data_IF_901332399571
#
_entry.id   IF_901332399571
#
_cell.length_a   1.000
_cell.length_b   1.000
_cell.length_c   1.000
_cell.angle_alpha   90.00
_cell.angle_beta   90.00
_cell.angle_gamma   90.00
#
_symmetry.space_group_name_H-M   'P 1'
#
loop_
_entity.id
_entity.type
_entity.pdbx_description
1 polymer ?
#
# COMPACT_ATOMS: atom_id res chain seq x y z
N UNK A 1 7.79 23.62 46.71
CA UNK A 1 8.23 23.27 45.02
C UNK A 1 6.86 22.10 44.72
N UNK A 2 6.07 22.50 44.05
CA UNK A 2 4.60 21.02 43.68
C UNK A 2 3.68 22.34 43.39
N UNK A 3 3.59 22.69 42.68
CA UNK A 3 2.43 23.74 41.64
C UNK A 3 2.04 23.89 40.28
N UNK A 4 3.06 23.36 39.13
CA UNK A 4 3.29 24.06 38.13
C UNK A 4 2.74 22.67 36.43
N UNK A 5 2.57 21.55 37.27
CA UNK A 5 2.78 20.52 36.28
C UNK A 5 1.03 19.82 35.61
N UNK A 6 0.40 20.89 36.17
CA UNK A 6 -1.47 20.84 35.81
C UNK A 6 -1.46 21.42 34.49
N UNK A 7 -1.28 22.95 34.34
CA UNK A 7 -1.82 23.82 33.21
C UNK A 7 -1.70 23.50 31.39
N UNK A 8 -0.60 22.86 30.79
CA UNK A 8 -0.22 22.60 29.79
C UNK A 8 -1.43 21.33 29.39
N UNK A 9 -1.97 20.59 29.74
CA UNK A 9 -2.08 19.17 29.71
C UNK A 9 -3.88 19.86 28.95
N UNK A 10 -4.47 21.17 29.62
CA UNK A 10 -6.07 21.12 28.99
C UNK A 10 -6.37 22.65 28.46
N UNK A 11 -5.02 23.00 27.59
CA UNK A 11 -5.13 23.86 26.45
C UNK A 11 -4.95 23.57 25.13
N UNK A 12 -5.19 22.32 24.86
CA UNK A 12 -5.26 21.82 23.64
C UNK A 12 -6.62 21.10 23.01
N UNK A 13 -7.98 21.39 23.75
CA UNK A 13 -9.04 20.56 23.75
C UNK A 13 -10.20 21.52 23.21
N UNK A 14 -10.25 22.82 22.88
CA UNK A 14 -11.05 23.95 22.80
C UNK A 14 -10.37 24.53 21.81
N UNK A 15 -10.01 24.21 20.58
CA UNK A 15 -10.37 24.85 18.89
C UNK A 15 -11.67 24.51 19.07
N UNK A 16 -12.63 25.38 18.97
CA UNK A 16 -14.03 24.99 17.96
C UNK A 16 -13.96 24.68 16.89
N UNK A 17 -14.54 23.77 16.61
CA UNK A 17 -14.83 22.63 15.13
C UNK A 17 -15.31 23.44 14.31
N UNK A 18 -16.19 24.91 14.69
CA UNK A 18 -15.81 25.64 13.13
C UNK A 18 -15.18 26.42 12.28
N UNK A 19 -13.67 26.61 12.73
CA UNK A 19 -12.99 27.06 12.38
C UNK A 19 -12.39 26.18 11.07
N UNK A 20 -12.12 24.94 11.08
CA UNK A 20 -11.70 23.98 10.56
C UNK A 20 -12.71 24.35 9.51
N UNK A 21 -13.76 24.32 9.50
CA UNK A 21 -15.13 24.41 8.25
C UNK A 21 -14.80 25.87 7.16
N UNK A 22 -14.44 26.81 7.50
CA UNK A 22 -13.90 27.96 6.86
C UNK A 22 -12.91 27.98 6.50
N UNK A 23 -11.58 27.32 7.12
CA UNK A 23 -10.48 26.70 5.98
C UNK A 23 -10.32 25.98 4.80
N UNK A 24 -11.43 25.12 5.38
CA UNK A 24 -11.69 24.14 3.84
C UNK A 24 -12.50 24.51 2.48
N UNK A 25 -13.07 26.35 2.94
CA UNK A 25 -13.59 26.41 1.36
C UNK A 25 -12.50 27.78 1.01
N UNK A 26 -11.79 28.70 1.86
CA UNK A 26 -10.74 29.49 1.02
C UNK A 26 -9.06 28.51 0.79
N UNK A 27 -9.14 27.79 1.06
CA UNK A 27 -7.59 26.64 0.09
C UNK A 27 -8.40 26.48 -1.21
N UNK A 28 -9.59 25.90 -1.68
CA UNK A 28 -9.93 25.16 -2.81
C UNK A 28 -9.98 26.67 -3.96
N UNK A 29 -9.85 28.13 -3.71
CA UNK A 29 -9.21 28.84 -4.51
C UNK A 29 -8.16 29.70 -4.65
N UNK A 30 -7.15 29.16 -3.24
CA UNK A 30 -5.81 29.26 -3.58
C UNK A 30 -5.05 28.42 -4.51
N UNK A 31 -5.25 27.12 -4.50
CA UNK A 31 -4.85 26.16 -5.66
C UNK A 31 -5.20 26.18 -7.28
N UNK A 32 -6.41 27.46 -7.54
CA UNK A 32 -6.55 27.53 -9.07
C UNK A 32 -5.11 28.19 -10.11
N UNK A 33 -4.08 28.16 -9.59
CA UNK A 33 -3.33 29.05 -9.98
C UNK A 33 -1.62 28.40 -10.23
N UNK A 34 -1.56 27.25 -10.22
CA UNK A 34 -0.69 26.47 -10.74
C UNK A 34 -0.66 26.24 -12.25
N UNK A 35 0.23 26.42 -13.31
CA UNK A 35 -0.22 25.97 -14.19
C UNK A 35 -0.45 24.07 -14.74
N UNK A 36 -1.73 23.90 -15.03
CA UNK A 36 -1.84 22.32 -15.62
C UNK A 36 -1.00 21.79 -16.13
N UNK A 37 -0.34 20.53 -15.32
CA UNK A 37 0.76 19.62 -15.65
C UNK A 37 0.26 19.13 -17.11
N UNK A 38 -0.96 18.91 -17.32
CA UNK A 38 -2.00 17.85 -18.47
C UNK A 38 -3.10 18.81 -19.15
N UNK A 39 -2.72 19.10 -20.16
CA UNK A 39 -3.88 19.54 -20.81
C UNK A 39 -5.62 19.28 -20.53
N UNK A 40 -5.22 17.74 -20.33
CA UNK A 40 -6.52 16.62 -20.13
C UNK A 40 -6.80 16.18 -19.02
N UNK A 41 -6.17 16.93 -18.13
CA UNK A 41 -6.14 16.59 -16.54
C UNK A 41 -6.37 17.73 -15.86
N UNK A 42 -7.46 18.06 -15.67
CA UNK A 42 -8.12 19.19 -14.29
C UNK A 42 -7.24 18.90 -13.17
N UNK A 43 -7.07 19.99 -12.44
CA UNK A 43 -6.59 19.30 -11.06
C UNK A 43 -8.19 19.47 -10.03
N UNK A 44 -9.20 19.33 -10.44
CA UNK A 44 -10.24 19.45 -9.84
C UNK A 44 -10.76 17.42 -10.29
N UNK A 45 -10.18 17.21 -10.86
CA UNK A 45 -10.80 15.82 -11.30
C UNK A 45 -9.87 14.51 -9.65
N UNK A 46 -10.80 13.65 -9.88
CA UNK A 46 -10.98 12.99 -8.44
C UNK A 46 -9.15 12.02 -8.63
N UNK A 47 -8.81 11.77 -9.67
CA UNK A 47 -7.58 10.95 -9.60
C UNK A 47 -6.34 11.53 -9.69
N UNK A 48 -6.47 13.16 -9.92
CA UNK A 48 -5.66 13.77 -9.92
C UNK A 48 -4.05 14.06 -8.94
N UNK A 49 -4.49 13.86 -7.80
CA UNK A 49 -3.47 13.69 -6.86
C UNK A 49 -2.98 12.27 -7.19
N UNK A 50 -3.45 11.38 -7.44
CA UNK A 50 -2.81 9.59 -7.55
C UNK A 50 -1.92 9.93 -9.23
N UNK A 51 -2.17 10.64 -10.43
CA UNK A 51 -1.41 10.25 -10.91
C UNK A 51 -0.69 11.66 -11.06
N UNK A 52 -0.44 12.73 -10.36
CA UNK A 52 0.75 13.79 -10.03
C UNK A 52 1.69 13.32 -9.50
N UNK A 53 1.05 12.44 -7.89
CA UNK A 53 1.99 11.75 -7.37
C UNK A 53 2.81 10.21 -7.93
N UNK A 54 1.97 9.73 -9.20
CA UNK A 54 3.12 9.22 -9.82
C UNK A 54 3.94 9.65 -10.84
N UNK A 55 3.58 10.79 -11.44
CA UNK A 55 4.43 11.59 -12.51
C UNK A 55 5.50 12.45 -11.54
N UNK A 56 5.45 13.07 -10.53
CA UNK A 56 6.61 13.45 -9.59
C UNK A 56 7.91 12.46 -9.98
N UNK A 57 7.17 10.98 -9.50
CA UNK A 57 8.31 10.23 -9.09
C UNK A 57 9.30 9.79 -10.59
N UNK A 58 8.35 10.10 -11.65
CA UNK A 58 8.43 9.92 -13.11
C UNK A 58 8.77 8.19 -13.35
N UNK A 59 7.51 7.95 -12.76
CA UNK A 59 6.72 6.56 -12.74
C UNK A 59 5.92 6.74 -14.32
N UNK A 60 5.20 7.85 -14.25
CA UNK A 60 4.32 7.87 -15.56
C UNK A 60 4.82 9.14 -15.79
N UNK A 61 4.50 9.00 -17.25
CA UNK A 61 4.79 10.48 -17.92
C UNK A 61 3.61 11.01 -19.31
N UNK A 62 3.57 11.91 -19.14
CA UNK A 62 2.24 12.78 -20.46
C UNK A 62 2.91 12.06 -21.79
N UNK A 63 2.18 12.69 -23.22
CA UNK A 63 2.54 12.76 -24.25
C UNK A 63 3.06 13.85 -24.51
N UNK A 64 4.06 13.82 -25.72
CA UNK A 64 5.20 15.20 -26.19
C UNK A 64 3.57 16.35 -26.46
N UNK A 65 2.39 16.39 -27.12
CA UNK A 65 1.21 16.88 -27.08
C UNK A 65 0.83 17.50 -25.44
N UNK A 66 1.14 17.06 -24.77
CA UNK A 66 1.02 17.92 -23.15
C UNK A 66 -0.11 16.90 -23.03
N UNK A 67 -0.63 16.21 -23.21
CA UNK A 67 -2.00 15.20 -22.72
C UNK A 67 -1.29 14.57 -21.69
N UNK A 68 -2.07 13.56 -20.89
CA UNK A 68 -1.58 12.37 -19.62
C UNK A 68 -2.59 11.57 -20.30
N UNK A 69 -3.76 11.68 -20.99
CA UNK A 69 -4.70 10.20 -21.76
C UNK A 69 -5.11 9.69 -20.36
N UNK A 70 -6.21 10.46 -19.61
CA UNK A 70 -6.57 9.07 -18.36
C UNK A 70 -7.34 8.27 -18.45
N UNK A 71 -8.33 8.23 -19.84
CA UNK A 71 -9.21 7.07 -20.04
C UNK A 71 -8.04 6.34 -21.23
N UNK A 72 -7.21 6.14 -21.48
CA UNK A 72 -6.97 5.46 -22.13
C UNK A 72 -5.97 4.16 -21.60
N UNK A 73 -6.66 2.91 -22.01
CA UNK A 73 -6.02 1.37 -21.81
C UNK A 73 -4.50 1.50 -21.46
N UNK A 74 -4.29 0.34 -20.26
CA UNK A 74 -3.24 0.22 -19.98
C UNK A 74 -2.50 -1.53 -20.54
N UNK A 75 -1.78 -1.75 -21.21
CA UNK A 75 -1.19 -2.80 -21.23
C UNK A 75 -0.21 -3.85 -20.00
N UNK A 76 -0.24 -5.10 -20.23
CA UNK A 76 0.48 -5.91 -19.02
C UNK A 76 1.81 -5.84 -19.04
N UNK A 77 2.30 -5.18 -19.88
CA UNK A 77 3.96 -4.62 -20.08
C UNK A 77 3.83 -3.23 -19.45
N UNK A 78 3.27 -2.40 -19.72
CA UNK A 78 3.11 -1.01 -19.04
C UNK A 78 2.61 -1.00 -17.74
N UNK A 79 1.60 -1.51 -16.96
CA UNK A 79 1.13 -2.15 -15.69
C UNK A 79 2.83 -2.58 -14.96
N UNK A 80 3.43 -3.21 -15.16
CA UNK A 80 4.59 -3.98 -14.59
C UNK A 80 5.61 -3.18 -14.46
N UNK A 81 6.10 -2.49 -16.11
CA UNK A 81 6.66 -1.26 -15.97
C UNK A 81 6.76 0.00 -14.68
N UNK A 82 5.40 0.33 -14.64
CA UNK A 82 5.04 1.40 -13.35
C UNK A 82 4.88 0.48 -12.08
N UNK A 83 4.68 -0.93 -12.14
CA UNK A 83 4.66 -1.09 -10.47
C UNK A 83 6.34 -1.48 -9.72
N UNK A 84 7.16 -1.66 -10.97
CA UNK A 84 8.47 -1.91 -11.12
C UNK A 84 9.22 -0.40 -10.43
N UNK A 85 8.55 0.56 -11.17
CA UNK A 85 9.31 1.94 -10.90
C UNK A 85 8.71 2.45 -9.33
N UNK A 86 7.35 2.00 -8.77
CA UNK A 86 6.87 2.42 -7.53
C UNK A 86 7.63 2.10 -6.70
N UNK A 87 7.77 0.33 -6.95
CA UNK A 87 8.81 -0.07 -5.61
C UNK A 87 10.50 0.17 -5.98
N UNK A 88 10.84 1.42 -7.01
CA UNK A 88 11.96 1.34 -7.45
C UNK A 88 13.02 0.25 -7.76
N UNK A 89 12.98 -0.77 -8.29
CA UNK A 89 13.29 -1.90 -8.60
C UNK A 89 14.52 -1.79 -9.76
N UNK A 90 15.87 -2.07 -9.11
CA UNK A 90 16.52 -2.19 -10.02
C UNK A 90 16.64 -3.50 -11.07
N UNK A 91 16.15 -2.89 -12.23
CA UNK A 91 16.41 -4.07 -13.49
C UNK A 91 17.50 -4.76 -14.04
N UNK A 92 18.80 -3.07 -14.00
CA UNK A 92 20.20 -3.67 -14.22
C UNK A 92 20.75 -4.73 -13.71
N UNK A 93 20.65 -5.28 -12.41
CA UNK A 93 21.11 -6.53 -12.36
C UNK A 93 20.35 -7.63 -13.07
N UNK A 94 18.88 -7.63 -13.54
CA UNK A 94 18.53 -8.52 -14.37
C UNK A 94 19.31 -9.17 -15.95
N UNK A 95 19.53 -10.24 -15.65
CA UNK A 95 20.02 -10.14 -17.00
C UNK A 95 18.94 -10.26 -18.26
N UNK A 96 17.81 -9.66 -18.63
CA UNK A 96 16.45 -10.25 -18.22
C UNK A 96 15.53 -9.81 -19.48
N UNK A 97 15.85 -11.19 -20.74
CA UNK A 97 15.32 -11.57 -21.45
C UNK A 97 14.66 -12.84 -21.59
N UNK A 98 14.18 -13.43 -22.44
CA UNK A 98 13.43 -15.05 -22.45
C UNK A 98 12.23 -15.63 -21.12
N UNK A 99 12.30 -14.65 -19.97
CA UNK A 99 11.98 -15.30 -18.47
C UNK A 99 10.30 -15.61 -19.75
N UNK A 100 9.51 -15.36 -20.36
CA UNK A 100 8.62 -16.38 -21.09
C UNK A 100 9.20 -16.08 -22.40
N UNK A 101 8.41 -17.29 -22.97
CA UNK A 101 8.14 -17.57 -24.61
C UNK A 101 7.79 -15.95 -25.60
N UNK A 102 7.18 -15.11 -25.17
CA UNK A 102 6.90 -14.22 -25.73
C UNK A 102 7.32 -12.70 -25.36
N UNK A 103 8.48 -12.97 -24.43
CA UNK A 103 9.22 -11.39 -23.46
C UNK A 103 10.48 -12.34 -23.90
N UNK A 104 10.86 -11.09 -25.08
CA UNK A 104 12.32 -11.17 -25.96
C UNK A 104 13.19 -10.01 -25.55
N UNK A 105 13.55 -9.14 -26.50
CA UNK A 105 14.34 -8.14 -26.00
C UNK A 105 13.34 -6.77 -26.29
N UNK A 106 12.53 -6.55 -25.99
CA UNK A 106 11.78 -5.20 -26.06
C UNK A 106 11.64 -5.04 -24.83
N UNK A 107 11.49 -3.57 -24.61
CA UNK A 107 11.95 -2.35 -23.89
C UNK A 107 11.30 -2.64 -22.19
N UNK A 108 10.20 -3.96 -22.51
CA UNK A 108 9.54 -4.37 -20.85
C UNK A 108 9.88 -5.53 -20.55
N UNK A 109 11.13 -6.29 -21.44
CA UNK A 109 11.72 -7.46 -20.82
C UNK A 109 12.06 -7.40 -19.11
N UNK A 110 13.28 -6.47 -19.21
CA UNK A 110 13.67 -6.44 -18.22
C UNK A 110 12.89 -6.08 -17.03
N UNK A 111 12.02 -5.71 -16.95
CA UNK A 111 10.39 -5.45 -16.13
C UNK A 111 9.71 -6.52 -15.71
N UNK A 112 9.72 -7.30 -16.93
CA UNK A 112 8.95 -8.56 -16.88
C UNK A 112 9.57 -9.48 -15.89
N UNK A 113 10.58 -9.32 -16.48
CA UNK A 113 11.67 -10.45 -16.20
C UNK A 113 11.89 -10.28 -14.33
N UNK A 114 12.48 -9.09 -14.00
CA UNK A 114 12.64 -8.82 -12.64
C UNK A 114 11.04 -8.61 -11.83
N UNK A 115 9.52 -8.50 -12.33
CA UNK A 115 8.94 -8.82 -11.84
C UNK A 115 8.15 -10.25 -11.40
N UNK A 116 8.63 -11.22 -12.29
CA UNK A 116 8.57 -12.38 -12.59
C UNK A 116 10.01 -12.90 -11.11
N UNK A 117 10.94 -12.92 -11.44
CA UNK A 117 12.24 -13.26 -10.79
C UNK A 117 11.55 -12.96 -9.13
N UNK A 118 10.92 -11.98 -8.82
CA UNK A 118 10.26 -11.26 -7.55
C UNK A 118 8.95 -12.29 -6.81
N UNK A 119 8.31 -12.80 -7.89
CA UNK A 119 7.62 -13.60 -7.48
C UNK A 119 6.18 -13.35 -7.75
N UNK A 120 6.10 -11.99 -8.43
CA UNK A 120 4.70 -11.18 -8.52
C UNK A 120 3.62 -11.51 -9.79
N UNK A 121 4.58 -11.78 -10.57
CA UNK A 121 3.59 -12.25 -12.45
C UNK A 121 4.12 -13.92 -12.15
N UNK A 122 3.25 -15.19 -13.11
CA UNK A 122 3.58 -16.20 -13.12
C UNK A 122 3.23 -16.39 -14.13
N UNK A 123 2.78 -15.42 -15.29
CA UNK A 123 2.20 -15.76 -16.41
C UNK A 123 1.02 -16.22 -16.71
N UNK A 124 0.27 -16.75 -17.99
CA UNK A 124 -1.08 -17.39 -18.28
C UNK A 124 -0.76 -19.05 -18.01
N UNK A 125 -1.41 -19.80 -18.23
CA UNK A 125 -1.67 -20.99 -18.42
C UNK A 125 -0.70 -21.79 -19.24
N UNK A 126 -1.34 -21.01 -20.39
CA UNK A 126 -0.10 -21.26 -22.05
C UNK A 126 1.18 -21.01 -21.96
N UNK A 127 1.92 -20.62 -20.38
CA UNK A 127 3.27 -20.25 -20.01
C UNK A 127 3.82 -18.66 -20.44
N UNK A 128 2.53 -18.21 -21.37
CA UNK A 128 2.60 -16.64 -21.83
C UNK A 128 2.52 -15.63 -21.09
N UNK A 129 3.23 -14.40 -21.17
CA UNK A 129 2.58 -12.98 -20.31
C UNK A 129 1.77 -12.22 -21.11
N UNK A 130 1.65 -12.04 -22.65
CA UNK A 130 0.95 -11.38 -23.24
C UNK A 130 0.94 -10.19 -23.31
N UNK A 131 2.35 -9.56 -23.29
CA UNK A 131 2.84 -8.07 -22.69
C UNK A 131 1.89 -6.96 -23.45
N UNK A 132 1.32 -6.70 -24.48
CA UNK A 132 0.42 -6.39 -25.33
C UNK A 132 -0.89 -5.85 -24.96
N UNK A 133 -1.39 -7.23 -24.51
CA UNK A 133 -3.14 -7.33 -24.05
C UNK A 133 -3.50 -6.35 -22.75
N UNK A 134 -4.44 -5.20 -23.26
CA UNK A 134 -5.21 -4.48 -21.79
C UNK A 134 -4.89 -5.58 -20.69
N UNK A 135 -4.78 -5.03 -19.55
CA UNK A 135 -4.80 -5.64 -18.17
C UNK A 135 -5.88 -5.68 -17.62
N UNK A 136 -6.46 -6.76 -17.24
CA UNK A 136 -8.01 -6.74 -16.54
C UNK A 136 -7.77 -6.28 -15.44
N UNK A 137 -8.86 -5.84 -14.82
CA UNK A 137 -8.98 -4.93 -13.42
C UNK A 137 -8.21 -6.51 -12.36
N UNK A 138 -8.52 -7.45 -12.16
CA UNK A 138 -8.03 -8.01 -11.27
C UNK A 138 -6.93 -8.93 -10.91
N UNK A 139 -6.35 -8.66 -12.55
CA UNK A 139 -5.04 -8.73 -13.10
C UNK A 139 -3.98 -7.76 -12.56
N UNK A 140 -4.59 -6.54 -12.65
CA UNK A 140 -3.72 -5.46 -12.15
C UNK A 140 -3.95 -5.30 -10.25
N UNK A 141 -4.66 -5.47 -10.25
CA UNK A 141 -4.89 -5.66 -8.49
C UNK A 141 -4.09 -6.67 -8.02
N UNK A 142 -3.88 -7.68 -8.41
CA UNK A 142 -3.25 -9.00 -8.06
C UNK A 142 -1.54 -8.71 -8.25
N UNK A 143 -0.82 -7.41 -9.38
CA UNK A 143 0.08 -7.66 -9.70
C UNK A 143 0.78 -6.59 -9.02
N UNK A 144 -0.30 -5.44 -8.38
CA UNK A 144 -0.28 -4.31 -7.35
C UNK A 144 0.35 -4.61 -6.23
N UNK A 145 -0.58 -5.97 -5.44
CA UNK A 145 -0.57 -5.95 -4.36
C UNK A 145 0.39 -7.06 -4.02
N UNK A 146 0.67 -7.62 -4.63
CA UNK A 146 1.86 -8.73 -4.71
C UNK A 146 3.19 -7.92 -4.83
N UNK A 147 3.37 -6.82 -5.57
CA UNK A 147 4.48 -6.26 -5.21
C UNK A 147 4.57 -5.29 -4.20
N UNK A 148 3.52 -4.13 -3.92
CA UNK A 148 3.61 -3.76 -3.28
C UNK A 148 3.44 -4.02 -1.60
N UNK A 149 2.84 -5.47 -1.90
CA UNK A 149 2.44 -5.55 -0.08
C UNK A 149 3.73 -6.66 0.13
N UNK A 150 4.01 -7.14 0.91
CA UNK A 150 5.34 -8.50 1.29
C UNK A 150 4.21 -10.08 1.68
N UNK A 151 4.48 -11.06 0.84
CA UNK A 151 3.86 -12.01 0.68
C UNK A 151 3.20 -12.91 1.93
N UNK A 152 3.69 -12.21 3.31
CA UNK A 152 2.87 -12.91 4.94
C UNK A 152 2.14 -12.23 4.96
N UNK A 153 1.44 -10.95 4.40
CA UNK A 153 0.01 -10.44 4.37
C UNK A 153 -0.99 -10.21 3.52
N UNK A 154 -1.01 -11.97 2.89
CA UNK A 154 -2.62 -12.12 2.24
C UNK A 154 -3.13 -13.22 3.31
N UNK A 155 -3.99 -12.87 4.05
CA UNK A 155 -4.45 -13.19 5.18
C UNK A 155 -5.28 -14.29 4.22
N UNK A 156 -4.70 -15.58 4.81
CA UNK A 156 -5.75 -16.87 3.88
C UNK A 156 -7.26 -16.69 4.60
N UNK A 157 -8.42 -16.50 3.20
CA UNK A 157 -9.29 -15.93 3.69
C UNK A 157 -9.97 -16.68 5.24
N UNK A 158 -10.20 -15.83 6.13
CA UNK A 158 -10.62 -15.86 7.49
C UNK A 158 -11.64 -15.86 7.61
N UNK A 159 -12.63 -16.57 8.77
CA UNK A 159 -14.16 -16.56 8.36
C UNK A 159 -14.63 -15.12 8.64
N UNK A 160 -13.50 -14.11 9.50
CA UNK A 160 -13.92 -12.26 9.32
C UNK A 160 -14.04 -12.32 7.79
N UNK A 161 -13.38 -11.95 7.12
CA UNK A 161 -13.00 -11.45 5.55
C UNK A 161 -14.07 -12.19 5.00
N UNK A 162 -14.72 -13.49 5.03
CA UNK A 162 -15.79 -14.25 4.64
C UNK A 162 -17.27 -13.81 4.42
N UNK A 163 -17.19 -13.41 5.73
CA UNK A 163 -18.78 -12.22 5.88
C UNK A 163 -18.76 -11.39 5.56
N UNK A 164 -17.64 -10.36 4.94
CA UNK A 164 -17.67 -9.73 3.79
C UNK A 164 -18.11 -9.76 2.74
N UNK A 165 -19.27 -8.78 2.09
CA UNK A 165 -20.20 -8.90 0.65
C UNK A 165 -19.15 -8.60 -0.24
N UNK A 166 -19.25 -10.02 -1.10
CA UNK A 166 -18.21 -9.36 -2.29
C UNK A 166 -19.34 -9.53 -3.10
N UNK A 167 -18.85 -8.01 -4.46
CA UNK A 167 -19.51 -7.82 -5.46
C UNK A 167 -20.05 -8.91 -6.33
N UNK A 168 -21.41 -8.93 -6.64
CA UNK A 168 -22.32 -9.81 -7.14
C UNK A 168 -21.79 -10.01 -8.33
N UNK A 169 -21.13 -9.79 -9.31
CA UNK A 169 -19.98 -10.01 -10.27
C UNK A 169 -19.05 -10.67 -10.01
N UNK A 170 -18.17 -10.76 -8.57
CA UNK A 170 -16.63 -11.51 -8.58
C UNK A 170 -17.62 -12.97 -7.54
N UNK A 171 -16.85 -14.14 -8.14
CA UNK A 171 -17.15 -15.26 -7.79
C UNK A 171 -15.37 -15.71 -6.60
N UNK A 172 -16.25 -15.97 -5.66
CA UNK A 172 -15.49 -16.05 -4.67
C UNK A 172 -14.31 -17.56 -4.38
N UNK A 173 -14.69 -18.25 -6.08
CA UNK A 173 -13.55 -19.13 -5.78
C UNK A 173 -12.49 -19.03 -6.86
N UNK A 174 -12.73 -17.74 -7.56
CA UNK A 174 -11.68 -17.03 -8.53
C UNK A 174 -10.25 -17.18 -7.70
N UNK A 175 -9.31 -16.91 -8.25
CA UNK A 175 -7.49 -17.29 -8.24
C UNK A 175 -7.73 -15.81 -7.42
N UNK A 176 -8.69 -14.74 -8.03
CA UNK A 176 -8.13 -13.60 -7.48
C UNK A 176 -9.43 -12.94 -6.73
N UNK A 177 -9.90 -14.03 -5.86
CA UNK A 177 -11.25 -13.52 -4.41
C UNK A 177 -10.29 -13.28 -3.36
N UNK A 178 -8.69 -13.44 -2.97
CA UNK A 178 -8.35 -13.15 -1.64
C UNK A 178 -7.82 -11.63 -2.30
N UNK A 179 -7.35 -11.36 -3.46
CA UNK A 179 -6.73 -10.31 -3.34
C UNK A 179 -8.07 -8.85 -3.63
N UNK A 180 -9.46 -9.76 -3.87
CA UNK A 180 -10.51 -8.81 -3.97
C UNK A 180 -10.79 -8.32 -2.79
N UNK A 181 -11.06 -9.57 -2.01
CA UNK A 181 -11.26 -9.30 -0.78
C UNK A 181 -10.52 -8.36 0.46
N UNK A 182 -9.48 -8.47 0.27
CA UNK A 182 -7.97 -7.54 1.04
C UNK A 182 -8.35 -6.58 0.40
N UNK A 183 -8.42 -5.80 -0.96
CA UNK A 183 -8.54 -4.38 -1.36
C UNK A 183 -9.83 -3.68 -1.16
N UNK A 184 -10.74 -4.34 -0.82
CA UNK A 184 -12.32 -4.01 -0.90
C UNK A 184 -11.84 -3.51 0.77
N UNK A 185 -11.88 -4.67 1.90
CA UNK A 185 -11.56 -4.87 3.47
C UNK A 185 -10.65 -3.48 3.52
N UNK A 186 -9.88 -2.89 3.12
CA UNK A 186 -8.87 -1.74 2.69
C UNK A 186 -8.99 -0.65 2.43
N UNK A 187 -10.40 -0.74 1.88
CA UNK A 187 -10.69 0.62 1.16
C UNK A 187 -9.82 1.11 -0.20
N UNK A 188 -9.16 -0.03 -1.14
CA UNK A 188 -7.78 0.30 -2.35
C UNK A 188 -8.88 0.22 -3.15
N UNK A 189 -10.20 -0.04 -3.15
CA UNK A 189 -11.19 0.36 -4.38
C UNK A 189 -11.55 1.64 -4.69
N UNK A 190 -11.57 2.55 -5.08
CA UNK A 190 -12.40 3.55 -4.66
C UNK A 190 -14.26 3.36 -5.95
N UNK A 191 -14.91 4.43 -5.91
CA UNK A 191 -16.00 4.25 -6.48
C UNK A 191 -16.18 4.30 -7.89
N UNK A 192 -14.68 4.73 -8.59
CA UNK A 192 -14.70 4.23 -9.89
C UNK A 192 -14.75 2.63 -10.53
N UNK A 193 -14.10 2.13 -9.40
CA UNK A 193 -13.75 0.71 -9.54
C UNK A 193 -15.27 -0.48 -9.10
N UNK A 194 -15.74 0.12 -8.00
CA UNK A 194 -17.32 -0.27 -8.22
C UNK A 194 -18.68 0.28 -8.70
N UNK A 195 -19.10 -0.42 -9.36
CA UNK A 195 -20.29 0.19 -9.97
C UNK A 195 -21.23 -0.27 -8.95
N UNK A 196 -23.18 0.34 -8.84
CA UNK A 196 -24.13 -0.41 -8.85
C UNK A 196 -25.10 -0.68 -9.79
N UNK A 197 -25.60 -2.39 -10.26
CA UNK A 197 -26.50 -2.52 -10.76
C UNK A 197 -27.81 -2.24 -10.34
N UNK A 198 -28.96 -2.21 -11.02
CA UNK A 198 -30.39 -1.71 -11.15
C UNK A 198 -31.28 -1.87 -10.10
N UNK A 199 -30.46 -2.97 -9.02
CA UNK A 199 -30.83 -3.54 -7.88
C UNK A 199 -30.25 -2.96 -6.51
N UNK A 200 -29.41 -2.15 -7.16
CA UNK A 200 -28.45 -1.49 -6.07
C UNK A 200 -27.07 -2.42 -5.54
N UNK A 201 -27.03 -3.40 -6.10
CA UNK A 201 -25.93 -4.29 -6.04
C UNK A 201 -24.42 -4.14 -6.22
N UNK A 202 -23.39 -3.98 -5.97
CA UNK A 202 -21.99 -3.41 -5.70
C UNK A 202 -21.83 -4.63 -7.10
N UNK A 203 -20.85 -3.88 -8.40
CA UNK A 203 -20.22 -4.90 -9.31
C UNK A 203 -18.77 -4.64 -9.40
N UNK A 204 -17.64 -5.24 -9.44
CA UNK A 204 -16.72 -4.72 -9.79
C UNK A 204 -15.88 -4.54 -11.26
N UNK A 205 -16.73 -5.80 -11.76
CA UNK A 205 -16.06 -5.97 -13.32
C UNK A 205 -15.21 -6.81 -13.35
N UNK A 206 -14.45 -7.94 -12.58
CA UNK A 206 -13.27 -8.56 -12.79
C UNK A 206 -12.27 -8.85 -13.89
N UNK A 207 -13.02 -8.89 -15.11
CA UNK A 207 -12.51 -8.99 -16.31
C UNK A 207 -12.47 -7.39 -17.30
N UNK A 208 -12.72 -6.78 -16.61
CA UNK A 208 -12.67 -5.38 -17.76
C UNK A 208 -11.64 -4.52 -17.90
N UNK A 209 -10.97 -3.75 -18.76
CA UNK A 209 -10.10 -3.65 -18.97
C UNK A 209 -9.49 -2.12 -18.30
N UNK A 210 -8.22 -1.75 -17.52
CA UNK A 210 -8.04 -0.76 -16.60
C UNK A 210 -7.26 0.59 -17.38
N UNK A 211 -7.91 1.70 -17.10
CA UNK A 211 -7.65 3.05 -17.74
C UNK A 211 -6.06 3.39 -16.84
N UNK A 212 -5.66 4.17 -17.92
CA UNK A 212 -4.70 4.87 -16.65
C UNK A 212 -4.60 5.46 -15.68
N UNK A 213 -6.02 6.21 -15.14
CA UNK A 213 -6.33 6.99 -14.51
C UNK A 213 -6.55 5.96 -13.35
N UNK A 214 -7.32 4.39 -13.35
CA UNK A 214 -7.75 3.62 -12.81
C UNK A 214 -6.51 2.63 -12.00
N UNK A 215 -5.59 2.51 -12.87
CA UNK A 215 -4.22 2.00 -12.64
C UNK A 215 -3.24 2.84 -11.61
N UNK A 216 -3.39 4.40 -11.90
CA UNK A 216 -2.46 5.63 -11.36
C UNK A 216 -2.89 5.17 -9.92
N UNK A 217 -4.51 5.80 -9.62
CA UNK A 217 -5.40 5.18 -8.23
C UNK A 217 -5.51 4.22 -7.73
N UNK A 218 -5.58 3.15 -8.16
CA UNK A 218 -4.87 1.67 -7.56
C UNK A 218 -3.44 1.88 -6.41
N UNK A 219 -2.66 2.44 -7.87
CA UNK A 219 -0.84 1.75 -7.09
C UNK A 219 -0.74 3.19 -6.25
N UNK A 220 -1.96 4.57 -6.27
CA UNK A 220 -1.70 5.60 -4.96
C UNK A 220 -2.06 5.06 -3.63
N UNK A 221 -3.22 4.60 -3.79
CA UNK A 221 -3.83 4.18 -2.78
C UNK A 221 -3.44 3.11 -1.66
N UNK A 222 -2.44 2.16 -2.41
CA UNK A 222 -1.91 0.78 -2.55
C UNK A 222 -0.79 1.44 -1.36
N UNK A 223 0.12 2.22 -2.30
CA UNK A 223 1.36 3.45 -1.85
C UNK A 223 0.58 3.55 -0.27
N UNK A 224 0.12 4.66 -0.02
CA UNK A 224 -0.59 5.30 1.20
C UNK A 224 -1.17 4.73 2.30
N UNK A 225 -1.77 3.30 1.75
CA UNK A 225 -2.31 2.26 2.83
C UNK A 225 -0.85 1.31 3.43
N UNK A 226 0.26 1.32 2.70
CA UNK A 226 1.59 0.87 2.93
C UNK A 226 3.03 1.97 3.70
N UNK A 227 2.61 3.00 3.33
CA UNK A 227 3.01 4.14 3.99
C UNK A 227 2.77 4.51 5.29
N UNK A 228 1.22 4.97 5.57
CA UNK A 228 0.84 4.77 7.02
C UNK A 228 1.40 3.71 7.85
N UNK A 229 1.25 2.29 7.32
CA UNK A 229 1.79 1.04 8.41
C UNK A 229 3.19 1.95 8.31
N UNK A 230 4.16 2.01 8.00
CA UNK A 230 5.91 1.93 7.92
C UNK A 230 6.03 3.15 9.43
N UNK A 231 5.17 4.40 8.57
CA UNK A 231 5.44 5.89 9.67
C UNK A 231 4.29 4.98 11.12
N UNK A 232 3.38 4.28 10.99
CA UNK A 232 3.03 4.08 12.37
C UNK A 232 3.79 2.94 13.24
N UNK A 233 4.40 2.39 11.96
CA UNK A 233 5.51 0.70 12.90
C UNK A 233 6.97 1.96 12.89
N UNK A 234 7.19 3.09 12.68
CA UNK A 234 8.45 3.93 13.41
C UNK A 234 8.23 4.63 14.04
N UNK A 235 6.53 5.64 13.99
CA UNK A 235 6.33 5.69 15.29
C UNK A 235 6.38 5.06 16.57
N UNK A 236 6.04 4.10 16.22
CA UNK A 236 5.60 2.75 17.36
C UNK A 236 6.74 2.61 17.79
N UNK A 237 7.79 2.14 17.11
CA UNK A 237 9.52 1.42 17.57
C UNK A 237 10.23 2.84 18.17
N UNK A 238 9.77 4.19 17.58
CA UNK A 238 10.27 5.01 18.94
C UNK A 238 9.81 5.55 20.53
N UNK A 239 8.25 5.16 19.88
CA UNK A 239 7.52 5.59 21.54
C UNK A 239 8.00 4.12 22.44
N UNK A 240 8.39 3.23 21.71
CA UNK A 240 8.65 1.54 22.57
C UNK A 240 10.14 2.15 23.03
N UNK A 241 11.29 2.74 22.17
CA UNK A 241 12.63 2.66 22.31
C UNK A 241 12.50 4.04 23.82
N UNK A 242 11.53 5.23 23.57
CA UNK A 242 11.08 6.17 25.19
C UNK A 242 10.51 5.50 26.02
N UNK A 243 10.30 4.28 25.92
CA UNK A 243 9.02 3.98 27.01
C UNK A 243 10.20 2.71 27.89
N UNK A 244 10.86 1.81 27.12
CA UNK A 244 12.21 1.42 27.53
C UNK A 244 13.43 2.03 28.08
N UNK A 245 13.37 3.12 27.84
CA UNK A 245 14.87 4.09 28.58
C UNK A 245 14.07 4.64 29.84
N UNK A 246 13.20 4.30 29.96
CA UNK A 246 11.90 4.87 31.16
C UNK A 246 11.48 3.90 31.78
N UNK A 247 11.44 2.15 31.75
CA UNK A 247 11.01 1.24 32.49
C UNK A 247 11.40 1.08 33.48
N UNK A 248 10.91 0.73 34.83
CA UNK A 248 11.09 0.70 35.92
C UNK A 248 11.07 -1.21 36.26
N UNK A 249 10.25 -1.60 35.16
CA UNK A 249 10.34 -2.88 34.97
C UNK A 249 11.21 -3.77 34.48
N UNK A 250 11.06 -4.68 34.56
CA UNK A 250 11.96 -5.60 33.35
C UNK A 250 11.88 -5.45 32.08
N UNK A 251 12.78 -5.43 30.92
CA UNK A 251 12.52 -5.03 29.34
C UNK A 251 11.36 -6.19 28.68
N UNK A 252 11.20 -7.19 29.09
CA UNK A 252 10.48 -7.83 28.58
C UNK A 252 9.02 -7.20 29.33
N UNK A 253 8.78 -6.96 30.52
CA UNK A 253 7.42 -6.91 31.13
C UNK A 253 6.98 -5.53 30.45
N UNK A 254 7.81 -4.50 30.28
CA UNK A 254 7.68 -2.90 29.52
C UNK A 254 7.37 -3.19 27.98
N UNK A 255 7.49 -4.42 27.52
CA UNK A 255 7.16 -4.56 26.08
C UNK A 255 6.21 -5.12 25.78
N UNK A 256 5.96 -6.08 26.79
CA UNK A 256 4.24 -7.00 26.50
C UNK A 256 2.83 -5.64 27.03
N UNK A 257 3.51 -5.51 27.67
CA UNK A 257 2.20 -4.38 28.19
C UNK A 257 2.35 -2.77 26.90
N UNK A 258 3.52 -2.84 26.25
CA UNK A 258 3.53 -1.61 25.32
C UNK A 258 2.61 -2.57 23.53
N UNK A 259 2.67 -3.74 23.57
CA UNK A 259 2.23 -4.95 22.46
C UNK A 259 0.91 -4.69 22.53
N UNK A 260 0.71 -4.68 24.12
CA UNK A 260 -0.77 -4.87 24.26
C UNK A 260 -1.75 -3.56 24.09
N UNK A 261 -1.10 -2.67 24.82
CA UNK A 261 -1.20 -1.40 24.70
C UNK A 261 -2.04 -0.97 23.50
N UNK A 262 -0.92 -1.26 22.37
CA UNK A 262 -0.64 -0.45 21.01
C UNK A 262 -1.91 -1.32 19.98
N UNK A 263 -1.91 -2.62 20.49
CA UNK A 263 -2.97 -3.41 19.89
C UNK A 263 -4.64 -3.29 20.21
N UNK A 264 -4.77 -2.57 21.82
CA UNK A 264 -5.73 -2.14 22.02
C UNK A 264 -6.20 -0.51 21.10
N UNK A 265 -5.02 -0.04 21.25
CA UNK A 265 -4.98 1.20 20.52
C UNK A 265 -5.78 1.24 18.88
N UNK A 266 -5.23 0.28 18.11
CA UNK A 266 -5.82 -0.24 17.17
C UNK A 266 -7.00 -0.62 16.78
N UNK A 267 -7.76 -1.01 17.80
CA UNK A 267 -9.29 -2.00 18.02
C UNK A 267 -9.32 -3.30 18.22
N UNK A 268 -8.05 -3.35 18.30
CA UNK A 268 -8.51 -5.29 18.75
C UNK A 268 -8.46 -5.60 20.03
N UNK A 269 -9.78 -6.65 19.86
CA UNK A 269 -9.95 -6.68 21.35
C UNK A 269 -9.36 -7.75 22.66
N UNK A 270 -9.35 -7.41 23.74
CA UNK A 270 -8.72 -7.88 24.55
C UNK A 270 -8.71 -9.46 24.25
N UNK A 271 -9.69 -10.36 23.54
CA UNK A 271 -9.39 -11.91 23.52
C UNK A 271 -8.67 -12.01 21.99
N UNK A 272 -8.54 -11.09 21.36
CA UNK A 272 -7.64 -11.04 19.68
C UNK A 272 -6.45 -11.18 19.93
N UNK A 273 -6.18 -9.79 21.08
CA UNK A 273 -4.78 -9.71 21.10
C UNK A 273 -4.24 -10.73 22.50
N UNK A 274 -5.15 -11.51 23.18
CA UNK A 274 -4.63 -12.63 23.86
C UNK A 274 -4.29 -14.54 22.78
N UNK A 275 -5.60 -14.09 21.88
CA UNK A 275 -5.02 -15.15 20.66
C UNK A 275 -3.86 -15.04 20.12
N UNK A 276 -3.37 -13.98 19.83
CA UNK A 276 -2.31 -13.14 19.33
C UNK A 276 -1.11 -13.70 20.01
N UNK A 277 -1.31 -13.59 20.67
CA UNK A 277 -0.10 -13.97 22.03
C UNK A 277 -0.07 -14.96 22.39
N UNK A 278 -1.19 -15.60 22.09
CA UNK A 278 -0.93 -17.18 22.46
C UNK A 278 -0.72 -18.26 21.21
N UNK A 279 -0.51 -17.60 20.04
CA UNK A 279 -0.31 -18.13 18.68
C UNK A 279 1.11 -17.35 18.52
N UNK A 280 1.61 -16.59 18.96
CA UNK A 280 3.21 -16.25 18.47
C UNK A 280 3.75 -15.96 19.89
N UNK A 281 3.38 -16.95 21.10
CA UNK A 281 4.09 -17.06 22.25
C UNK A 281 5.09 -18.46 22.18
N UNK A 282 4.99 -18.92 21.21
CA UNK A 282 6.09 -19.84 20.70
C UNK A 282 6.88 -20.16 19.70
N UNK A 283 6.83 -19.18 18.56
CA UNK A 283 7.39 -18.75 17.88
C UNK A 283 8.16 -17.65 17.89
N UNK A 284 9.38 -17.78 17.61
CA UNK A 284 10.26 -16.61 17.44
C UNK A 284 9.68 -15.30 16.89
N UNK A 285 8.82 -15.16 16.36
CA UNK A 285 8.04 -14.17 15.76
C UNK A 285 8.25 -12.53 17.01
N UNK A 286 8.09 -12.85 18.11
CA UNK A 286 7.47 -11.34 19.13
C UNK A 286 8.96 -11.10 19.29
N UNK A 287 9.84 -11.99 19.69
CA UNK A 287 10.98 -11.84 19.84
C UNK A 287 12.11 -11.57 18.80
N UNK A 288 11.62 -11.86 17.52
CA UNK A 288 12.07 -11.55 15.73
C UNK A 288 11.46 -9.78 15.50
N UNK A 289 10.61 -9.63 15.85
CA UNK A 289 10.12 -8.28 15.88
C UNK A 289 10.40 -7.65 16.81
N UNK A 290 10.71 -7.88 18.00
CA UNK A 290 11.80 -6.96 19.38
C UNK A 290 12.66 -6.74 19.06
N UNK A 291 13.42 -8.10 18.49
CA UNK A 291 15.28 -7.94 17.69
C UNK A 291 15.20 -7.22 16.70
N UNK A 292 14.47 -7.28 15.81
CA UNK A 292 13.90 -5.82 14.50
C UNK A 292 14.20 -4.66 15.15
N UNK A 293 13.25 -4.40 16.03
CA UNK A 293 12.53 -3.04 16.49
C UNK A 293 13.90 -2.47 17.33
N UNK A 294 14.55 -3.45 18.31
CA UNK A 294 15.71 -3.23 18.97
C UNK A 294 16.97 -2.68 18.16
N UNK A 295 17.27 -3.60 17.20
CA UNK A 295 18.31 -3.59 15.77
C UNK A 295 17.73 -2.40 15.30
N UNK A 296 16.93 -1.78 14.73
CA UNK A 296 16.38 -0.70 14.10
C UNK A 296 16.31 0.89 14.64
N UNK A 297 15.97 0.79 15.55
CA UNK A 297 15.90 1.82 16.65
C UNK A 297 16.67 2.29 17.74
N UNK A 298 17.29 1.53 18.31
CA UNK A 298 18.03 1.93 19.73
C UNK A 298 19.73 1.80 19.41
N UNK A 299 20.07 1.07 18.47
CA UNK A 299 21.82 0.98 18.17
C UNK A 299 22.29 1.16 16.15
N UNK A 300 23.45 1.28 16.37
CA UNK A 300 24.15 2.20 15.26
C UNK A 300 23.23 1.99 14.25
N UNK A 301 22.93 2.82 12.78
CA UNK A 301 21.92 2.91 11.91
C UNK A 301 22.89 1.54 10.72
N UNK A 302 23.98 1.05 10.98
CA UNK A 302 24.66 0.49 10.26
C UNK A 302 24.91 -0.95 10.27
N UNK A 303 24.05 -1.29 11.70
CA UNK A 303 24.01 -2.67 12.03
C UNK A 303 22.98 -3.52 11.41
N UNK A 304 22.14 -3.07 11.30
CA UNK A 304 21.10 -3.72 10.38
C UNK A 304 21.39 -5.22 9.29
N UNK A 305 21.13 -5.90 9.74
CA UNK A 305 21.66 -7.09 8.46
C UNK A 305 19.51 -7.22 7.57
N UNK A 306 19.91 -5.84 6.96
CA UNK A 306 18.75 -6.08 6.15
C UNK A 306 18.61 -6.79 4.83
N UNK A 307 19.59 -7.69 4.93
CA UNK A 307 19.93 -8.83 3.58
C UNK A 307 18.33 -9.52 3.71
N UNK A 308 17.30 -9.87 4.94
CA UNK A 308 16.46 -10.11 5.12
C UNK A 308 15.28 -9.86 4.67
N UNK A 309 15.20 -7.93 4.47
CA UNK A 309 14.62 -6.82 3.98
C UNK A 309 14.92 -5.86 2.97
N UNK A 310 15.57 -6.65 1.81
CA UNK A 310 16.28 -5.84 0.97
C UNK A 310 15.32 -5.75 -0.23
N UNK A 311 14.17 -6.37 -0.53
CA UNK A 311 13.24 -5.66 -1.25
C UNK A 311 12.37 -4.24 -0.26
N UNK A 312 12.61 -3.87 0.47
CA UNK A 312 12.08 -2.56 1.37
C UNK A 312 13.30 -1.38 1.52
N UNK A 313 14.57 -1.64 1.23
CA UNK A 313 15.40 -0.71 0.92
C UNK A 313 15.50 0.47 -0.10
N UNK A 314 14.13 0.28 -0.98
CA UNK A 314 14.20 1.22 -2.14
C UNK A 314 13.07 2.13 -1.88
N UNK A 315 12.50 2.52 -0.70
CA UNK A 315 11.75 3.64 0.14
C UNK A 315 12.51 4.79 -0.17
N UNK A 316 13.90 4.95 0.50
CA UNK A 316 14.52 6.57 0.21
C UNK A 316 14.02 7.35 1.49
N UNK A 317 13.88 6.73 2.30
CA UNK A 317 13.75 8.11 4.02
C UNK A 317 14.62 7.16 4.60
#
# INVERSE_FOLDING_TARGET
>A
MKKILSLVTLLALLLPTAQAATMRTSLISAMSRAPEVFNDLPSDQANYPAIMFLHEREIVQGYENGSFRPNGLVNRAELVKMVVGMIGGDVSQVGGTNCFPDVQTEWFAPYVCYAKDQGWIGGYPDGTFKPANSVSRVEAMKIVLNAMIASDYWPSPTDFEKSMQMPKDADVKQWYASFLRFAIAKELLDGAHVELDADGAYLYRPGDPMTRKEVAELMFRTYVYMAERVEIANLLGMTMCFQLEHATDDETTAHERWVNSFLADMGYTEAEVDALNTKYKSDDLITDMADAVRESSCGDPSAVDLSRWEGLKIFGL
#
